data_IF_187239729639
#
_entry.id   IF_187239729639
#
_cell.length_a   1.000
_cell.length_b   1.000
_cell.length_c   1.000
_cell.angle_alpha   90.00
_cell.angle_beta   90.00
_cell.angle_gamma   90.00
#
_symmetry.space_group_name_H-M   'P 1'
#
loop_
_entity.id
_entity.type
_entity.pdbx_description
1 polymer ?
#
# COMPACT_ATOMS: atom_id res chain seq x y z
N UNK A 1 39.46 37.52 -8.44
CA UNK A 1 40.61 37.05 -9.39
C UNK A 1 41.30 35.81 -9.97
N UNK A 2 40.90 35.15 -10.86
CA UNK A 2 41.61 33.81 -10.79
C UNK A 2 40.27 32.47 -10.96
N UNK A 3 39.39 32.89 -11.33
CA UNK A 3 38.30 31.88 -11.43
C UNK A 3 38.12 31.67 -12.78
N UNK A 4 37.72 30.38 -13.10
CA UNK A 4 36.60 30.14 -14.69
C UNK A 4 35.56 29.87 -14.52
N UNK A 5 34.75 30.56 -14.93
CA UNK A 5 33.48 30.07 -15.25
C UNK A 5 33.21 28.94 -15.94
N UNK A 6 33.08 27.32 -15.36
CA UNK A 6 32.35 25.89 -15.62
C UNK A 6 31.49 25.75 -16.66
N UNK A 7 30.35 26.84 -15.86
CA UNK A 7 28.98 26.15 -16.60
C UNK A 7 28.10 27.16 -15.02
N UNK A 8 26.57 27.36 -15.31
CA UNK A 8 25.39 27.70 -15.06
C UNK A 8 24.21 27.10 -14.61
N UNK A 9 23.92 26.32 -13.56
CA UNK A 9 23.39 25.34 -12.85
C UNK A 9 21.73 25.89 -12.11
N UNK A 10 20.92 25.95 -12.88
CA UNK A 10 19.84 26.42 -13.44
C UNK A 10 17.77 25.78 -13.12
N UNK A 11 17.70 24.97 -12.04
CA UNK A 11 16.38 24.81 -12.05
C UNK A 11 15.45 25.57 -12.01
N UNK A 12 13.93 25.47 -12.47
CA UNK A 12 12.62 26.06 -12.24
C UNK A 12 11.99 26.28 -11.34
N UNK A 13 11.57 26.82 -10.32
CA UNK A 13 11.48 26.87 -8.83
C UNK A 13 10.05 26.44 -8.76
N UNK A 14 9.44 25.16 -9.18
CA UNK A 14 8.21 24.93 -9.28
C UNK A 14 7.57 24.19 -7.46
N UNK A 15 7.29 24.70 -6.84
CA UNK A 15 6.75 24.48 -5.84
C UNK A 15 7.96 23.74 -4.37
N UNK A 16 8.08 24.30 -3.33
CA UNK A 16 8.94 23.37 -2.85
C UNK A 16 8.65 21.84 -1.72
N UNK A 17 8.24 21.54 -2.60
CA UNK A 17 7.96 20.10 -1.94
C UNK A 17 7.78 18.95 -3.07
N UNK A 18 7.90 19.55 -4.59
CA UNK A 18 8.80 17.81 -5.08
C UNK A 18 10.17 17.44 -5.57
N UNK A 19 10.45 16.54 -4.66
CA UNK A 19 11.94 15.91 -4.80
C UNK A 19 12.54 15.97 -5.84
N UNK A 20 11.46 15.30 -6.97
CA UNK A 20 12.49 14.76 -8.53
C UNK A 20 12.57 15.40 -9.39
N UNK A 21 11.94 16.95 -9.43
CA UNK A 21 12.68 17.91 -10.20
C UNK A 21 14.13 18.46 -9.85
N UNK A 22 15.07 17.93 -9.91
CA UNK A 22 16.24 18.97 -9.48
C UNK A 22 17.63 18.80 -10.42
N UNK A 23 17.19 18.68 -11.70
CA UNK A 23 17.93 17.86 -12.30
C UNK A 23 19.65 18.39 -12.91
N UNK A 24 19.17 19.88 -12.69
CA UNK A 24 20.69 21.11 -12.75
C UNK A 24 21.49 20.80 -11.66
N UNK A 25 21.01 20.55 -10.36
CA UNK A 25 21.54 20.30 -8.73
C UNK A 25 22.02 19.16 -9.07
N UNK A 26 21.39 18.13 -9.65
CA UNK A 26 21.72 16.78 -9.58
C UNK A 26 23.50 16.62 -10.97
N UNK A 27 23.22 17.27 -11.77
CA UNK A 27 23.91 18.04 -12.69
C UNK A 27 25.52 18.49 -12.33
N UNK A 28 25.22 19.46 -11.34
CA UNK A 28 26.04 20.34 -10.81
C UNK A 28 27.07 19.04 -9.96
N UNK A 29 26.23 18.22 -9.18
CA UNK A 29 27.46 17.28 -7.93
C UNK A 29 27.81 16.21 -8.45
N UNK A 30 27.11 16.08 -10.22
CA UNK A 30 28.08 14.62 -10.81
C UNK A 30 29.50 15.54 -11.36
N UNK A 31 28.95 16.53 -11.32
CA UNK A 31 30.68 17.65 -12.43
C UNK A 31 31.58 17.75 -11.38
N UNK A 32 31.18 18.37 -10.16
CA UNK A 32 31.70 18.35 -8.71
C UNK A 32 32.44 16.93 -8.43
N UNK A 33 31.90 15.53 -8.61
CA UNK A 33 32.42 14.37 -8.39
C UNK A 33 33.59 14.41 -9.28
N UNK A 34 32.88 14.41 -10.73
CA UNK A 34 34.28 14.81 -12.14
C UNK A 34 35.04 15.42 -11.21
N UNK A 35 35.38 16.05 -10.23
CA UNK A 35 37.02 17.26 -10.06
C UNK A 35 36.57 18.27 -10.94
N UNK A 36 35.25 18.71 -12.07
CA UNK A 36 35.31 19.81 -13.06
C UNK A 36 35.18 20.88 -12.35
N UNK A 37 34.41 21.32 -10.71
CA UNK A 37 34.08 22.36 -10.33
C UNK A 37 35.03 21.91 -8.94
N UNK A 38 35.37 23.46 -8.50
CA UNK A 38 36.01 23.55 -7.11
C UNK A 38 35.55 24.44 -6.52
N UNK A 39 34.51 25.32 -6.84
CA UNK A 39 34.04 26.12 -5.92
C UNK A 39 32.65 26.59 -6.92
N UNK A 40 31.48 26.36 -5.75
CA UNK A 40 30.08 26.66 -5.64
C UNK A 40 29.67 28.10 -5.75
N UNK A 41 29.36 29.03 -6.47
CA UNK A 41 28.71 30.36 -5.74
C UNK A 41 26.72 29.89 -5.90
N UNK A 42 26.78 30.10 -4.68
CA UNK A 42 24.77 29.89 -4.48
C UNK A 42 24.20 31.69 -3.97
N UNK A 43 22.59 31.87 -4.61
CA UNK A 43 22.36 32.88 -3.65
C UNK A 43 22.07 32.97 -2.07
N UNK A 44 21.46 31.86 -2.35
CA UNK A 44 21.30 31.41 -0.90
C UNK A 44 21.27 29.52 -0.08
N UNK A 45 21.01 29.38 0.91
CA UNK A 45 20.80 28.14 1.63
C UNK A 45 20.04 27.66 1.11
N UNK A 46 18.45 28.35 1.01
CA UNK A 46 17.37 27.50 0.54
C UNK A 46 17.29 28.11 -0.94
N UNK A 47 18.26 28.44 -2.10
CA UNK A 47 18.53 27.75 -3.05
C UNK A 47 19.12 26.52 -3.12
N UNK A 48 20.15 26.32 -2.41
CA UNK A 48 20.88 25.05 -2.29
C UNK A 48 20.21 23.70 -1.79
N UNK A 49 19.82 24.08 -0.78
CA UNK A 49 19.20 22.50 -0.20
C UNK A 49 17.83 23.11 0.53
N UNK A 50 16.78 22.13 0.54
CA UNK A 50 15.43 22.28 0.47
C UNK A 50 15.05 21.77 2.58
N UNK A 51 15.75 21.00 2.96
CA UNK A 51 15.67 20.41 3.93
C UNK A 51 17.70 20.65 5.12
N UNK A 52 17.42 20.84 6.28
CA UNK A 52 18.47 20.90 6.80
C UNK A 52 19.52 19.71 7.27
N UNK A 53 18.75 18.28 6.58
CA UNK A 53 19.54 17.31 6.74
C UNK A 53 21.02 17.24 5.22
N UNK A 54 19.55 17.44 4.07
CA UNK A 54 20.10 17.75 2.68
C UNK A 54 21.30 18.87 2.32
N UNK A 55 21.40 19.89 3.48
CA UNK A 55 22.39 21.27 3.42
C UNK A 55 23.24 20.57 3.77
N UNK A 56 23.47 19.76 5.14
CA UNK A 56 24.74 19.31 6.13
C UNK A 56 25.37 17.93 5.04
N UNK A 57 24.71 17.23 4.38
CA UNK A 57 25.02 16.12 3.31
C UNK A 57 25.67 16.43 2.15
N UNK A 58 24.91 17.13 1.50
CA UNK A 58 25.71 17.80 0.58
C UNK A 58 26.69 18.72 1.07
N UNK A 59 26.53 19.42 1.38
CA UNK A 59 28.16 20.02 1.92
C UNK A 59 29.19 19.42 2.27
N UNK A 60 28.81 18.25 3.40
CA UNK A 60 30.25 17.89 3.50
C UNK A 60 30.66 16.71 2.46
N UNK A 61 29.88 16.39 1.78
CA UNK A 61 30.35 15.44 0.56
C UNK A 61 30.71 16.69 -1.01
N UNK A 62 30.20 17.42 -0.60
CA UNK A 62 31.07 19.10 -1.60
C UNK A 62 32.94 19.26 -1.09
N UNK A 63 32.72 19.42 0.34
CA UNK A 63 34.35 19.74 0.94
C UNK A 63 34.92 18.35 0.91
N UNK A 64 34.52 17.31 1.21
CA UNK A 64 35.58 15.87 0.80
C UNK A 64 35.86 16.09 -0.47
N UNK A 65 35.14 16.34 -1.63
CA UNK A 65 35.51 16.35 -2.82
C UNK A 65 36.93 17.70 -3.06
N UNK A 66 36.92 18.64 -2.05
CA UNK A 66 37.71 19.98 -2.14
C UNK A 66 37.37 21.18 -2.81
N UNK A 67 35.85 20.93 -2.90
CA UNK A 67 34.48 21.98 -3.44
C UNK A 67 34.12 22.98 -2.55
N UNK A 68 34.31 24.25 -2.71
CA UNK A 68 33.95 25.20 -1.58
C UNK A 68 32.72 25.82 -1.90
N UNK A 69 31.79 25.92 -1.21
CA UNK A 69 30.60 26.66 -1.12
C UNK A 69 30.29 28.21 -0.77
N UNK A 70 29.82 28.76 -1.32
CA UNK A 70 29.69 30.21 -1.20
C UNK A 70 27.94 30.63 -1.07
N UNK A 71 27.60 31.04 -0.24
CA UNK A 71 26.22 31.46 -0.13
C UNK A 71 26.52 32.98 0.14
N UNK A 72 26.23 33.57 -1.04
CA UNK A 72 26.00 35.29 -1.16
C UNK A 72 25.27 36.14 -0.23
N UNK A 73 23.96 35.80 -0.10
CA UNK A 73 23.22 36.19 0.87
C UNK A 73 23.02 36.10 2.82
N UNK A 74 23.78 35.04 3.03
CA UNK A 74 24.06 34.76 3.86
C UNK A 74 25.40 35.29 4.95
N UNK A 75 26.10 35.79 3.37
CA UNK A 75 27.90 35.92 4.34
C UNK A 75 28.69 34.25 3.88
N UNK A 76 28.40 33.49 3.96
CA UNK A 76 28.75 31.97 4.28
C UNK A 76 29.99 31.61 3.20
N UNK A 77 30.99 31.38 3.90
CA UNK A 77 31.95 30.22 2.81
C UNK A 77 32.71 29.19 3.60
N UNK A 78 32.12 28.49 3.39
CA UNK A 78 32.37 26.93 3.74
C UNK A 78 33.97 26.41 3.73
N UNK A 79 34.99 26.93 3.29
CA UNK A 79 36.24 27.19 3.34
C UNK A 79 36.74 27.39 4.73
N UNK A 80 35.93 28.30 5.56
CA UNK A 80 36.08 28.51 6.72
C UNK A 80 35.71 28.17 7.87
N UNK A 81 36.56 27.67 8.67
CA UNK A 81 36.61 26.52 10.13
C UNK A 81 34.78 26.52 10.91
N UNK A 82 34.29 28.40 10.75
CA UNK A 82 33.07 28.79 11.32
C UNK A 82 32.09 28.58 10.48
N UNK A 83 32.26 28.58 9.26
CA UNK A 83 31.03 27.88 8.23
C UNK A 83 30.27 26.62 8.08
N UNK A 84 31.02 25.92 8.66
CA UNK A 84 29.64 24.68 8.80
C UNK A 84 28.78 24.87 10.29
N UNK A 85 29.70 25.15 11.20
CA UNK A 85 29.25 25.36 12.78
C UNK A 85 27.40 26.91 12.26
N UNK A 86 28.00 27.93 11.64
CA UNK A 86 27.27 28.79 10.90
C UNK A 86 26.18 28.04 10.18
N UNK A 87 26.07 27.60 9.12
CA UNK A 87 25.45 26.82 8.31
C UNK A 87 24.48 25.53 9.28
N UNK A 88 24.69 24.77 9.77
CA UNK A 88 23.80 23.97 10.89
C UNK A 88 23.26 25.07 11.57
N UNK A 89 23.64 25.76 12.56
CA UNK A 89 22.42 27.03 12.76
C UNK A 89 21.45 27.65 12.44
N UNK A 90 22.08 27.82 11.26
CA UNK A 90 20.96 28.50 10.14
C UNK A 90 19.85 27.66 10.12
N UNK A 91 20.29 26.43 9.32
CA UNK A 91 19.83 25.56 8.77
C UNK A 91 18.62 24.78 10.49
N UNK A 92 19.11 24.78 11.23
CA UNK A 92 18.52 24.55 12.53
C UNK A 92 17.14 25.89 12.87
N UNK A 93 17.44 26.95 12.95
CA UNK A 93 16.55 28.04 12.52
C UNK A 93 15.39 28.29 11.94
N UNK A 94 16.07 27.67 10.85
CA UNK A 94 15.14 27.91 9.76
C UNK A 94 13.99 27.11 9.58
N UNK A 95 14.34 25.38 10.35
CA UNK A 95 13.57 24.31 10.22
C UNK A 95 12.79 24.44 11.55
N UNK A 96 12.94 25.04 12.45
CA UNK A 96 12.24 25.76 13.72
C UNK A 96 11.15 26.80 13.33
N UNK A 97 11.65 27.71 12.61
CA UNK A 97 10.82 28.53 12.24
C UNK A 97 9.91 28.00 11.38
N UNK A 98 10.15 27.57 10.20
CA UNK A 98 9.29 26.87 9.28
C UNK A 98 7.79 25.45 10.25
N UNK A 99 8.23 24.68 10.87
CA UNK A 99 7.31 23.92 12.05
C UNK A 99 6.65 24.94 12.74
N UNK A 100 7.58 26.14 13.27
CA UNK A 100 6.73 27.17 14.32
C UNK A 100 5.28 27.60 13.49
N UNK A 101 5.40 27.93 12.34
CA UNK A 101 4.87 28.22 11.35
C UNK A 101 3.71 27.42 11.14
N UNK A 102 4.03 26.21 10.49
CA UNK A 102 3.50 25.23 10.22
C UNK A 102 2.35 24.54 11.56
N UNK A 103 2.70 25.04 12.84
CA UNK A 103 2.07 24.46 14.04
C UNK A 103 1.19 25.79 14.14
N UNK A 104 1.48 26.97 14.18
CA UNK A 104 0.46 27.77 14.08
C UNK A 104 -0.93 28.09 13.07
N UNK A 105 -0.36 27.65 11.78
CA UNK A 105 -1.34 27.17 10.68
C UNK A 105 -2.09 26.44 11.38
N UNK A 106 -2.05 25.37 11.59
CA UNK A 106 -3.25 24.23 12.54
C UNK A 106 -4.00 24.50 13.42
N UNK A 107 -3.06 25.04 14.82
CA UNK A 107 -3.86 26.21 15.52
C UNK A 107 -4.78 26.76 15.34
N UNK A 108 -4.34 27.72 14.44
CA UNK A 108 -5.45 28.93 13.55
C UNK A 108 -6.70 28.18 13.18
N UNK A 109 -6.61 27.40 12.31
CA UNK A 109 -7.51 26.42 11.77
C UNK A 109 -8.44 25.85 12.83
N UNK A 110 -7.51 25.24 13.95
CA UNK A 110 -8.23 24.65 14.73
C UNK A 110 -9.42 25.21 15.76
N UNK A 111 -8.82 26.61 15.85
CA UNK A 111 -9.48 28.00 16.47
C UNK A 111 -10.48 28.22 15.75
N UNK A 112 -10.80 28.35 14.42
CA UNK A 112 -11.44 28.62 13.87
C UNK A 112 -12.32 27.26 13.65
N UNK A 113 -12.36 26.52 13.72
CA UNK A 113 -13.39 24.91 13.81
C UNK A 113 -13.91 25.24 14.63
N UNK A 114 -13.18 24.86 16.37
CA UNK A 114 -13.90 25.57 17.39
C UNK A 114 -14.80 26.25 17.06
N UNK A 115 -14.72 27.75 17.15
CA UNK A 115 -15.58 28.68 17.10
C UNK A 115 -16.71 28.86 16.27
N UNK A 116 -16.68 28.17 15.11
CA UNK A 116 -17.41 27.50 13.95
C UNK A 116 -17.39 28.53 12.67
N UNK A 117 -16.21 29.56 12.93
CA UNK A 117 -16.03 30.21 12.01
C UNK A 117 -15.16 29.95 10.44
N UNK A 118 -15.42 28.35 10.41
CA UNK A 118 -14.38 27.62 9.91
C UNK A 118 -14.98 28.07 8.52
N UNK A 119 -14.10 28.68 7.47
CA UNK A 119 -14.33 28.89 6.76
C UNK A 119 -13.73 27.50 5.45
N UNK A 120 -15.29 27.15 4.32
CA UNK A 120 -14.28 25.70 3.44
C UNK A 120 -14.09 26.48 2.19
N UNK A 121 -12.88 25.53 1.88
CA UNK A 121 -12.00 26.17 0.68
C UNK A 121 -12.59 25.88 -0.53
N UNK A 122 -13.69 24.85 -0.56
CA UNK A 122 -14.48 24.39 -2.03
C UNK A 122 -15.86 24.13 -2.06
N UNK A 123 -16.55 24.42 -2.84
CA UNK A 123 -17.91 24.83 -2.73
C UNK A 123 -18.49 23.14 -3.41
N UNK A 124 -19.24 22.39 -2.44
CA UNK A 124 -20.06 20.94 -2.97
C UNK A 124 -20.72 21.41 -4.61
N UNK A 125 -20.91 20.68 -4.93
CA UNK A 125 -22.13 20.86 -6.01
C UNK A 125 -23.30 20.77 -5.61
N UNK A 126 -24.33 22.04 -6.67
CA UNK A 126 -25.58 22.71 -5.72
C UNK A 126 -25.27 24.09 -5.11
N UNK A 127 -24.04 24.44 -4.86
CA UNK A 127 -23.39 25.62 -4.42
C UNK A 127 -22.30 26.38 -4.70
N UNK A 128 -21.98 27.68 -4.63
CA UNK A 128 -21.05 28.82 -5.10
C UNK A 128 -20.53 29.28 -3.98
N UNK A 129 -19.10 28.75 -3.77
CA UNK A 129 -18.34 30.31 -2.38
C UNK A 129 -18.25 31.26 -2.79
N UNK A 130 -18.56 32.27 -2.42
CA UNK A 130 -18.63 33.81 -2.24
C UNK A 130 -18.04 34.19 -0.78
N UNK A 131 -17.45 34.41 -0.63
CA UNK A 131 -16.91 35.48 0.51
C UNK A 131 -16.74 34.89 1.86
N UNK A 132 -16.10 33.15 1.76
CA UNK A 132 -16.25 32.53 2.45
C UNK A 132 -17.93 31.39 2.88
N UNK A 133 -18.74 32.14 2.46
CA UNK A 133 -20.15 31.66 2.52
C UNK A 133 -20.68 30.64 1.35
N UNK A 134 -21.67 29.70 1.68
CA UNK A 134 -22.30 28.95 0.67
C UNK A 134 -23.23 29.26 -0.24
N UNK A 135 -23.54 29.56 -0.87
CA UNK A 135 -24.76 29.89 -1.78
C UNK A 135 -25.67 28.88 -2.58
N UNK A 136 -26.73 28.46 -2.75
CA UNK A 136 -27.27 28.09 -3.57
C UNK A 136 -27.00 28.74 -4.76
N UNK A 137 -26.39 27.54 -5.76
CA UNK A 137 -26.93 27.55 -7.24
C UNK A 137 -27.92 27.12 -7.84
N UNK A 138 -29.22 27.59 -8.24
CA UNK A 138 -29.92 27.12 -9.06
C UNK A 138 -30.42 26.65 -9.53
N UNK A 139 -29.48 26.48 -10.72
CA UNK A 139 -29.46 25.11 -11.66
C UNK A 139 -28.86 23.47 -11.61
N UNK A 140 -28.05 23.80 -10.63
CA UNK A 140 -27.41 22.64 -9.70
C UNK A 140 -28.45 22.52 -8.64
N UNK A 141 -28.47 23.50 -7.77
CA UNK A 141 -29.24 22.91 -6.61
C UNK A 141 -31.14 22.37 -6.92
N UNK A 142 -31.31 22.58 -7.78
CA UNK A 142 -32.42 21.16 -8.55
C UNK A 142 -32.02 20.36 -8.86
N UNK A 143 -31.00 19.74 -9.29
CA UNK A 143 -30.40 18.27 -9.35
C UNK A 143 -30.49 18.18 -7.97
N UNK A 144 -30.30 18.32 -7.12
CA UNK A 144 -29.90 17.93 -5.58
C UNK A 144 -31.23 17.79 -5.30
N UNK A 145 -32.02 18.55 -5.34
CA UNK A 145 -33.66 18.37 -4.39
C UNK A 145 -34.01 17.32 -5.53
N UNK A 146 -33.77 16.74 -6.86
CA UNK A 146 -34.49 16.31 -7.56
C UNK A 146 -33.48 14.58 -7.05
N UNK A 147 -32.30 14.61 -6.80
CA UNK A 147 -31.82 13.00 -6.31
C UNK A 147 -32.03 12.96 -5.06
N UNK A 148 -32.34 13.97 -4.25
CA UNK A 148 -33.06 13.46 -2.89
C UNK A 148 -34.64 13.04 -2.89
N UNK A 149 -35.22 13.31 -3.84
CA UNK A 149 -36.61 12.69 -4.29
C UNK A 149 -36.50 11.62 -4.66
N UNK A 150 -35.95 11.16 -5.79
CA UNK A 150 -35.83 10.25 -6.25
C UNK A 150 -34.92 9.03 -5.66
N UNK A 151 -34.34 9.49 -4.48
CA UNK A 151 -33.43 8.10 -3.53
C UNK A 151 -35.05 8.08 -2.38
N UNK A 152 -35.51 9.28 -2.03
CA UNK A 152 -36.55 8.64 -1.18
C UNK A 152 -38.02 7.78 -1.85
N UNK A 153 -38.37 8.01 -3.04
CA UNK A 153 -38.86 7.38 -4.01
C UNK A 153 -38.40 5.76 -3.71
N UNK A 154 -37.51 5.22 -3.71
CA UNK A 154 -36.69 3.88 -3.22
C UNK A 154 -35.83 3.81 -4.44
N UNK A 155 -35.53 4.55 -5.17
CA UNK A 155 -34.71 4.25 -6.24
C UNK A 155 -33.25 4.29 -5.41
N UNK A 156 -31.85 3.43 -6.37
CA UNK A 156 -30.58 3.68 -5.76
C UNK A 156 -29.69 4.29 -6.35
N UNK A 157 -28.65 4.43 -5.82
CA UNK A 157 -27.40 5.61 -6.05
C UNK A 157 -27.36 5.53 -7.55
N UNK A 158 -26.41 4.28 -8.03
CA UNK A 158 -26.36 3.64 -8.78
C UNK A 158 -27.46 4.39 -10.17
N UNK A 159 -28.56 3.63 -9.85
CA UNK A 159 -29.94 4.16 -10.18
C UNK A 159 -30.39 5.73 -11.26
N UNK A 160 -30.21 6.41 -9.97
CA UNK A 160 -30.29 7.95 -10.01
C UNK A 160 -29.09 8.35 -11.11
N UNK A 161 -27.58 7.66 -11.10
CA UNK A 161 -26.73 7.65 -11.48
C UNK A 161 -27.07 8.16 -13.18
N UNK A 162 -27.33 6.63 -13.26
CA UNK A 162 -27.57 6.60 -14.81
C UNK A 162 -28.87 7.76 -15.31
N UNK A 163 -29.81 7.55 -14.58
CA UNK A 163 -31.14 8.64 -15.18
C UNK A 163 -30.38 9.71 -15.61
N UNK A 164 -29.52 10.41 -14.69
CA UNK A 164 -28.94 12.04 -14.55
C UNK A 164 -28.15 11.87 -16.29
N UNK A 165 -26.96 10.84 -15.99
CA UNK A 165 -26.51 10.70 -17.25
C UNK A 165 -27.32 10.03 -18.23
N UNK A 166 -28.24 9.75 -18.74
CA UNK A 166 -29.21 9.79 -19.76
C UNK A 166 -29.50 10.91 -20.26
N UNK A 167 -29.80 11.56 -19.67
CA UNK A 167 -30.68 13.28 -19.63
C UNK A 167 -30.01 14.18 -20.03
N UNK A 168 -28.68 13.94 -19.82
CA UNK A 168 -27.19 14.37 -20.42
C UNK A 168 -26.86 15.98 -19.21
N UNK A 169 -27.66 15.54 -17.85
CA UNK A 169 -27.17 16.39 -16.95
C UNK A 169 -25.28 15.96 -16.49
N UNK A 170 -24.84 17.17 -16.79
CA UNK A 170 -22.87 17.13 -16.44
C UNK A 170 -22.98 17.64 -15.00
N UNK A 171 -21.96 16.63 -13.99
CA UNK A 171 -21.57 16.78 -12.64
C UNK A 171 -20.79 18.46 -13.45
N UNK A 172 -20.41 19.46 -12.55
CA UNK A 172 -19.68 20.60 -12.36
C UNK A 172 -18.54 20.46 -13.56
N UNK A 173 -17.68 19.74 -13.60
CA UNK A 173 -16.15 19.99 -14.40
C UNK A 173 -17.15 18.97 -15.71
N UNK A 174 -17.95 18.86 -16.35
CA UNK A 174 -18.20 18.10 -17.33
C UNK A 174 -18.37 16.83 -17.14
N UNK A 175 -17.88 16.04 -16.54
CA UNK A 175 -17.63 14.40 -16.17
C UNK A 175 -19.41 14.25 -16.03
N UNK A 176 -19.51 12.46 -16.32
CA UNK A 176 -20.72 11.67 -15.61
C UNK A 176 -20.76 11.47 -14.23
N UNK A 177 -22.27 11.28 -14.41
CA UNK A 177 -22.61 10.76 -12.68
C UNK A 177 -22.12 9.53 -12.30
N UNK A 178 -21.15 9.60 -11.63
CA UNK A 178 -21.17 7.87 -10.60
C UNK A 178 -22.09 7.51 -9.13
N UNK A 179 -22.00 6.47 -9.18
CA UNK A 179 -22.53 5.56 -8.07
C UNK A 179 -22.22 6.34 -6.41
N UNK A 180 -20.65 6.92 -6.19
CA UNK A 180 -20.02 7.40 -5.32
C UNK A 180 -20.25 9.08 -5.39
N UNK A 181 -20.50 9.62 -6.49
CA UNK A 181 -20.80 11.02 -6.67
C UNK A 181 -21.97 11.33 -5.94
N UNK A 182 -23.40 10.42 -6.74
CA UNK A 182 -24.39 10.67 -5.80
C UNK A 182 -24.68 9.82 -4.17
N UNK A 183 -24.00 8.95 -3.57
CA UNK A 183 -24.11 9.07 -2.59
C UNK A 183 -23.32 10.11 -1.75
N UNK A 184 -21.89 10.32 -2.30
CA UNK A 184 -21.42 11.60 -1.58
C UNK A 184 -22.53 12.72 -1.40
N UNK A 185 -23.23 12.79 -2.66
CA UNK A 185 -24.12 14.01 -2.73
C UNK A 185 -25.38 13.75 -0.69
N UNK A 186 -25.97 12.32 -1.51
CA UNK A 186 -26.89 11.91 -0.12
C UNK A 186 -26.39 11.90 1.31
N UNK A 187 -24.90 11.91 1.51
CA UNK A 187 -24.59 11.69 2.84
C UNK A 187 -23.74 13.34 3.61
N UNK A 188 -23.93 14.28 2.56
CA UNK A 188 -23.00 15.27 2.87
C UNK A 188 -24.14 16.92 3.45
N UNK A 189 -23.72 16.60 4.93
CA UNK A 189 -24.34 17.79 5.27
C UNK A 189 -24.66 18.82 5.00
N UNK A 190 -23.71 19.45 4.46
CA UNK A 190 -24.01 20.52 3.67
C UNK A 190 -25.33 20.97 3.40
N UNK A 191 -26.03 19.99 2.42
CA UNK A 191 -27.44 19.78 1.71
C UNK A 191 -28.32 20.69 3.06
N UNK A 192 -27.95 20.01 4.41
CA UNK A 192 -29.12 20.80 5.32
C UNK A 192 -28.60 22.08 5.94
N UNK A 193 -27.58 22.36 5.19
CA UNK A 193 -27.11 23.89 5.80
C UNK A 193 -25.96 23.80 7.33
N UNK A 194 -25.80 22.53 7.93
CA UNK A 194 -24.68 22.38 8.39
C UNK A 194 -23.83 22.10 7.90
N UNK A 195 -22.69 22.12 8.83
CA UNK A 195 -20.77 21.25 8.42
C UNK A 195 -20.32 20.77 9.50
N UNK A 196 -19.78 19.52 9.10
CA UNK A 196 -18.90 18.39 10.24
C UNK A 196 -17.60 18.75 9.90
N UNK A 197 -16.90 19.49 10.49
CA UNK A 197 -15.27 19.49 10.34
C UNK A 197 -14.16 18.76 10.69
N UNK A 198 -12.99 18.85 9.95
CA UNK A 198 -12.03 17.79 10.90
C UNK A 198 -12.54 16.49 10.57
N UNK A 199 -12.84 15.94 9.44
CA UNK A 199 -13.08 14.40 9.34
C UNK A 199 -12.01 14.30 8.92
N UNK A 200 -10.80 14.74 8.69
CA UNK A 200 -9.44 14.29 8.39
C UNK A 200 -8.45 15.52 8.84
N UNK A 201 -7.56 14.79 9.01
CA UNK A 201 -6.22 15.36 9.85
C UNK A 201 -4.49 15.10 8.98
N UNK A 202 -4.00 15.71 9.42
CA UNK A 202 -2.38 15.15 9.24
C UNK A 202 -1.52 14.76 10.28
N UNK A 203 -0.62 14.12 10.12
CA UNK A 203 0.15 13.44 11.36
C UNK A 203 0.98 14.44 11.76
N UNK A 204 1.58 14.67 12.91
CA UNK A 204 2.45 15.60 13.30
C UNK A 204 4.08 15.16 13.16
N UNK A 205 4.18 13.97 13.15
CA UNK A 205 5.37 13.50 12.51
C UNK A 205 5.58 13.47 10.79
N UNK A 206 6.87 13.83 10.36
CA UNK A 206 7.46 14.49 9.38
C UNK A 206 8.10 13.36 8.41
N UNK A 207 7.49 12.43 7.61
CA UNK A 207 7.15 13.42 6.22
C UNK A 207 4.99 12.99 6.86
N UNK A 208 4.55 14.25 6.98
CA UNK A 208 3.26 14.42 6.99
C UNK A 208 2.22 13.03 6.31
N UNK A 209 1.73 12.50 6.74
CA UNK A 209 0.33 11.87 6.32
C UNK A 209 -0.71 12.14 6.69
N UNK A 210 -2.03 12.06 5.49
CA UNK A 210 -3.38 11.85 5.90
C UNK A 210 -4.19 11.78 6.16
N UNK A 211 -4.52 10.96 7.21
CA UNK A 211 -5.69 9.96 7.30
C UNK A 211 -6.99 10.86 7.79
N UNK A 212 -8.37 10.01 8.08
CA UNK A 212 -9.63 10.27 7.78
C UNK A 212 -9.65 9.89 9.83
N UNK A 213 -10.26 10.95 10.11
CA UNK A 213 -10.89 11.14 11.54
C UNK A 213 -11.81 10.11 12.00
N UNK A 214 -11.34 8.90 13.10
CA UNK A 214 -12.60 8.00 13.40
C UNK A 214 -12.62 8.35 15.22
N UNK A 215 -12.46 9.53 15.31
CA UNK A 215 -12.00 10.01 16.95
C UNK A 215 -10.94 10.46 17.24
N UNK A 216 -9.94 10.36 17.21
CA UNK A 216 -8.66 10.30 17.14
C UNK A 216 -8.54 12.36 17.53
N UNK A 217 -9.32 12.38 17.22
CA UNK A 217 -9.17 14.53 17.02
C UNK A 217 -11.16 14.85 17.00
N UNK A 218 -10.99 15.83 18.07
CA UNK A 218 -12.42 16.46 17.95
C UNK A 218 -12.83 16.55 16.37
N UNK A 219 -13.87 15.92 16.17
CA UNK A 219 -14.95 16.46 15.24
C UNK A 219 -15.58 18.11 15.39
N UNK A 220 -16.12 18.83 15.24
CA UNK A 220 -17.08 20.23 15.89
C UNK A 220 -18.23 20.28 14.40
N UNK A 221 -19.64 19.99 15.05
CA UNK A 221 -20.51 19.98 14.06
C UNK A 221 -20.68 21.80 14.31
N UNK A 222 -20.79 22.37 12.73
CA UNK A 222 -21.24 23.76 13.11
C UNK A 222 -22.97 23.52 12.55
N UNK A 223 -23.92 24.45 13.30
CA UNK A 223 -25.08 24.03 12.50
C UNK A 223 -25.47 25.49 11.74
N UNK A 224 -26.02 25.28 10.61
CA UNK A 224 -26.72 26.11 10.16
C UNK A 224 -25.83 27.23 9.46
N UNK A 225 -24.76 26.69 9.16
CA UNK A 225 -23.56 27.44 8.46
C UNK A 225 -24.16 28.43 7.08
N UNK A 226 -25.11 27.96 6.11
CA UNK A 226 -25.49 28.16 4.50
C UNK A 226 -26.74 27.96 4.49
N UNK A 227 -26.91 28.49 3.77
CA UNK A 227 -28.78 28.04 2.95
C UNK A 227 -28.97 26.94 2.87
N UNK A 228 -29.54 26.07 3.56
CA UNK A 228 -29.97 24.64 2.88
C UNK A 228 -30.67 24.98 1.44
N UNK A 229 -30.07 23.56 0.74
CA UNK A 229 -30.50 23.32 -0.48
C UNK A 229 -31.76 22.14 -0.32
N UNK A 230 -32.05 21.42 0.87
CA UNK A 230 -33.00 20.41 1.51
C UNK A 230 -33.05 21.05 2.75
N UNK A 231 -34.23 20.45 3.23
CA UNK A 231 -35.09 20.68 4.71
C UNK A 231 -34.00 19.60 5.22
N UNK A 232 -34.14 19.80 6.85
CA UNK A 232 -33.74 18.99 7.59
C UNK A 232 -33.94 17.76 7.72
N UNK A 233 -35.53 17.37 7.57
CA UNK A 233 -36.53 16.23 7.89
C UNK A 233 -36.17 15.40 6.53
N UNK A 234 -36.10 16.01 5.71
CA UNK A 234 -35.66 15.33 4.10
C UNK A 234 -34.40 14.93 3.75
N UNK A 235 -33.74 15.11 4.84
CA UNK A 235 -32.34 14.46 4.73
C UNK A 235 -31.82 13.98 5.51
N UNK A 236 -32.34 13.91 6.83
CA UNK A 236 -32.86 12.99 8.07
C UNK A 236 -33.39 11.76 7.55
N UNK A 237 -34.48 11.69 6.24
CA UNK A 237 -35.04 10.63 5.72
C UNK A 237 -34.15 9.91 5.19
N UNK A 238 -33.56 10.50 3.97
CA UNK A 238 -32.37 9.95 3.46
C UNK A 238 -31.31 9.09 4.44
N UNK A 239 -30.51 9.84 5.54
CA UNK A 239 -30.02 9.29 6.18
C UNK A 239 -30.40 8.11 6.67
N UNK A 240 -31.63 7.70 7.37
CA UNK A 240 -32.57 6.90 7.54
C UNK A 240 -32.91 5.65 6.60
N UNK A 241 -33.03 5.83 5.14
CA UNK A 241 -33.10 5.12 4.41
C UNK A 241 -31.35 4.53 4.24
N UNK A 242 -30.30 5.44 4.14
CA UNK A 242 -29.09 4.56 3.79
C UNK A 242 -28.71 3.82 4.35
N UNK A 243 -29.33 3.90 5.88
CA UNK A 243 -28.75 3.15 7.26
C UNK A 243 -29.37 1.83 6.82
N UNK A 244 -31.08 1.76 6.64
CA UNK A 244 -31.68 0.68 6.38
C UNK A 244 -30.94 0.17 5.08
N UNK A 245 -30.72 0.35 3.88
CA UNK A 245 -30.11 -0.46 3.09
C UNK A 245 -28.88 -0.62 3.48
N UNK A 246 -27.50 -0.31 4.14
CA UNK A 246 -26.96 -0.88 4.45
C UNK A 246 -26.65 -2.29 5.62
N UNK A 247 -27.57 -2.35 6.73
CA UNK A 247 -28.10 -3.26 7.49
C UNK A 247 -28.80 -4.48 6.75
N UNK A 248 -29.62 -4.21 5.48
CA UNK A 248 -30.29 -5.26 4.52
C UNK A 248 -28.70 -5.78 3.23
N UNK A 249 -27.90 -4.81 3.35
CA UNK A 249 -26.66 -5.59 2.74
C UNK A 249 -25.86 -6.80 3.58
N UNK A 250 -25.80 -5.91 4.69
CA UNK A 250 -24.98 -6.90 5.82
C UNK A 250 -25.83 -8.35 6.32
N UNK A 251 -27.15 -8.06 5.90
CA UNK A 251 -28.42 -9.09 6.11
C UNK A 251 -28.31 -10.52 5.35
N UNK A 252 -26.77 -10.26 4.49
CA UNK A 252 -26.53 -11.19 3.66
C UNK A 252 -26.18 -12.39 4.41
N UNK A 253 -27.09 -13.27 5.29
CA UNK A 253 -26.83 -14.34 5.77
C UNK A 253 -25.73 -15.41 4.76
N UNK A 254 -24.73 -15.30 5.26
CA UNK A 254 -23.27 -16.16 4.13
C UNK A 254 -21.96 -15.12 4.62
N UNK A 255 -21.76 -15.74 5.71
CA UNK A 255 -20.15 -15.30 6.14
C UNK A 255 -18.88 -15.18 4.91
N UNK A 256 -18.07 -14.33 4.75
CA UNK A 256 -17.09 -13.81 3.82
C UNK A 256 -16.55 -15.11 3.35
N UNK A 257 -17.16 -15.88 2.74
CA UNK A 257 -16.30 -17.09 2.10
C UNK A 257 -15.91 -16.22 0.50
N UNK A 258 -14.88 -15.98 0.54
CA UNK A 258 -14.09 -15.53 -0.53
C UNK A 258 -13.24 -16.22 -1.40
N UNK A 259 -13.46 -17.02 -1.83
CA UNK A 259 -12.65 -17.60 -2.80
C UNK A 259 -11.57 -17.39 -3.57
N UNK A 260 -11.19 -16.29 -3.07
CA UNK A 260 -10.37 -15.05 -4.02
C UNK A 260 -10.34 -15.31 -5.67
N UNK A 261 -11.10 -15.43 -5.99
CA UNK A 261 -11.27 -15.65 -7.49
C UNK A 261 -10.87 -14.56 -8.89
N UNK A 262 -10.23 -14.54 -9.60
CA UNK A 262 -9.98 -13.50 -9.91
C UNK A 262 -10.16 -13.63 -11.48
N UNK A 263 -10.61 -12.19 -12.42
CA UNK A 263 -11.14 -12.47 -13.31
C UNK A 263 -10.07 -12.44 -14.76
N UNK A 264 -9.95 -13.58 -15.69
CA UNK A 264 -8.71 -13.03 -16.78
C UNK A 264 -8.90 -12.53 -17.59
N UNK A 265 -9.74 -11.53 -18.09
CA UNK A 265 -9.84 -10.38 -19.20
C UNK A 265 -9.46 -9.51 -17.96
N UNK A 266 -10.01 -8.86 -16.98
CA UNK A 266 -9.65 -7.56 -16.33
C UNK A 266 -8.89 -7.41 -15.26
N UNK A 267 -8.49 -8.58 -14.38
CA UNK A 267 -7.96 -8.45 -12.90
C UNK A 267 -9.03 -8.17 -12.05
N UNK A 268 -10.01 -7.82 -11.97
CA UNK A 268 -11.20 -7.38 -11.29
C UNK A 268 -11.65 -9.01 -9.96
N UNK A 269 -11.70 -9.34 -9.32
CA UNK A 269 -12.42 -9.89 -8.05
C UNK A 269 -13.99 -10.49 -8.53
N UNK A 270 -13.97 -11.65 -8.87
CA UNK A 270 -15.40 -12.42 -8.92
C UNK A 270 -16.37 -12.16 -7.83
N UNK A 271 -17.64 -12.06 -7.88
CA UNK A 271 -18.46 -11.97 -6.57
C UNK A 271 -19.26 -12.91 -6.65
N UNK A 272 -19.65 -13.38 -5.51
CA UNK A 272 -20.86 -14.26 -5.21
C UNK A 272 -22.21 -13.81 -5.38
N UNK A 273 -22.95 -14.68 -6.11
CA UNK A 273 -24.06 -14.20 -6.29
C UNK A 273 -25.17 -15.47 -5.53
N UNK A 274 -26.09 -14.89 -5.70
CA UNK A 274 -27.16 -15.96 -5.10
C UNK A 274 -28.38 -15.76 -6.19
N UNK A 275 -28.55 -16.83 -7.24
CA UNK A 275 -29.56 -17.35 -8.10
C UNK A 275 -30.30 -18.48 -7.73
N UNK A 276 -31.53 -18.35 -7.58
CA UNK A 276 -32.71 -19.35 -6.67
C UNK A 276 -32.54 -20.67 -6.27
N UNK A 277 -31.65 -19.93 -4.72
CA UNK A 277 -31.16 -20.39 -3.90
C UNK A 277 -29.67 -21.38 -3.95
N UNK A 278 -29.27 -20.89 -5.73
CA UNK A 278 -28.11 -21.84 -5.15
C UNK A 278 -26.84 -20.61 -5.36
N UNK A 279 -25.85 -20.59 -5.11
CA UNK A 279 -24.73 -19.87 -5.12
C UNK A 279 -23.59 -20.10 -6.17
N UNK A 280 -23.28 -19.00 -6.92
CA UNK A 280 -22.64 -18.85 -8.35
C UNK A 280 -21.54 -17.69 -8.10
N UNK A 281 -20.81 -17.78 -8.76
CA UNK A 281 -19.57 -16.87 -8.75
C UNK A 281 -19.14 -16.05 -10.28
N UNK A 282 -18.89 -14.61 -10.17
CA UNK A 282 -18.73 -14.43 -11.60
C UNK A 282 -18.43 -13.06 -11.59
N UNK A 283 -17.48 -12.73 -12.37
CA UNK A 283 -16.92 -11.33 -12.60
C UNK A 283 -17.70 -9.99 -12.63
N UNK A 284 -17.02 -9.00 -11.05
CA UNK A 284 -17.77 -7.91 -10.70
C UNK A 284 -17.95 -6.92 -11.78
N UNK A 285 -17.32 -6.20 -12.43
CA UNK A 285 -17.07 -5.42 -13.59
C UNK A 285 -18.45 -5.85 -14.73
N UNK A 286 -17.73 -6.76 -15.26
CA UNK A 286 -19.28 -7.66 -15.71
C UNK A 286 -20.69 -7.40 -15.71
N UNK A 287 -20.58 -7.76 -14.47
CA UNK A 287 -22.46 -7.81 -13.46
C UNK A 287 -22.84 -6.31 -13.47
N UNK A 288 -22.16 -5.11 -12.96
CA UNK A 288 -22.19 -4.33 -12.88
C UNK A 288 -22.16 -3.54 -13.69
N UNK A 289 -21.22 -3.45 -14.58
CA UNK A 289 -20.96 -2.24 -16.19
C UNK A 289 -21.32 -2.69 -17.65
N UNK A 290 -21.57 -4.24 -17.22
CA UNK A 290 -21.74 -4.66 -18.71
C UNK A 290 -20.45 -5.15 -19.27
N UNK A 291 -18.92 -5.08 -19.07
CA UNK A 291 -17.90 -5.09 -19.42
C UNK A 291 -17.92 -5.95 -20.63
N UNK A 292 -17.29 -5.92 -21.49
CA UNK A 292 -16.65 -7.19 -22.62
C UNK A 292 -16.09 -8.45 -22.57
N UNK A 293 -15.66 -8.59 -20.77
CA UNK A 293 -15.40 -9.93 -20.37
C UNK A 293 -16.18 -10.98 -20.57
N UNK A 294 -15.30 -12.24 -20.96
CA UNK A 294 -15.48 -13.51 -20.86
C UNK A 294 -17.07 -13.92 -19.86
N UNK A 295 -17.95 -14.54 -20.65
CA UNK A 295 -19.02 -15.06 -19.40
C UNK A 295 -19.01 -16.19 -18.93
N UNK A 296 -18.03 -16.64 -18.15
CA UNK A 296 -17.91 -17.27 -16.69
C UNK A 296 -18.57 -16.96 -15.59
N UNK A 297 -19.15 -18.48 -15.78
CA UNK A 297 -19.53 -18.68 -14.32
C UNK A 297 -19.92 -19.61 -13.83
N UNK A 298 -19.42 -19.95 -11.96
CA UNK A 298 -19.34 -21.09 -11.46
C UNK A 298 -19.83 -21.26 -10.66
N UNK A 299 -20.15 -22.74 -10.40
CA UNK A 299 -21.25 -22.53 -9.37
C UNK A 299 -20.23 -22.95 -7.63
N UNK A 300 -20.69 -22.28 -6.86
CA UNK A 300 -19.80 -22.71 -5.45
C UNK A 300 -19.35 -24.06 -4.93
N UNK A 301 -20.27 -25.05 -4.96
CA UNK A 301 -20.29 -26.11 -4.46
C UNK A 301 -19.06 -26.79 -5.37
N UNK A 302 -19.24 -26.85 -6.85
CA UNK A 302 -18.11 -27.09 -8.07
C UNK A 302 -16.56 -26.68 -8.08
N UNK A 303 -16.90 -25.10 -7.43
CA UNK A 303 -15.27 -24.89 -7.19
C UNK A 303 -14.50 -25.28 -5.77
N UNK A 304 -15.34 -25.66 -4.96
CA UNK A 304 -15.24 -26.62 -3.65
C UNK A 304 -14.56 -27.62 -4.45
N UNK A 305 -15.07 -28.53 -4.85
CA UNK A 305 -14.91 -30.23 -4.77
C UNK A 305 -13.39 -30.03 -6.19
N UNK A 306 -13.49 -28.66 -7.34
CA UNK A 306 -12.42 -28.92 -7.56
C UNK A 306 -10.70 -28.37 -6.57
N UNK A 307 -11.13 -28.01 -5.47
CA UNK A 307 -10.40 -27.61 -4.98
C UNK A 307 -9.92 -29.10 -4.05
N UNK A 308 -10.98 -29.59 -3.56
CA UNK A 308 -10.87 -30.99 -2.94
C UNK A 308 -9.95 -32.07 -3.65
N UNK A 309 -10.77 -31.93 -5.06
CA UNK A 309 -9.90 -33.08 -5.88
C UNK A 309 -8.61 -32.81 -5.85
N UNK A 310 -8.42 -31.23 -6.28
CA UNK A 310 -6.42 -30.84 -6.31
C UNK A 310 -5.62 -31.28 -5.53
N UNK A 311 -6.37 -30.67 -3.86
CA UNK A 311 -5.46 -31.35 -2.71
C UNK A 311 -5.26 -32.70 -2.73
N UNK A 312 -6.15 -33.64 -2.84
CA UNK A 312 -6.19 -34.97 -3.11
C UNK A 312 -5.00 -35.75 -3.76
N UNK A 313 -5.45 -35.04 -4.76
CA UNK A 313 -3.92 -35.14 -6.44
C UNK A 313 -2.79 -34.87 -5.32
N UNK A 314 -2.49 -33.80 -4.79
CA UNK A 314 -1.14 -33.28 -4.31
C UNK A 314 -0.86 -34.10 -3.29
N UNK A 315 -1.60 -34.13 -2.15
CA UNK A 315 -1.30 -35.16 -0.91
C UNK A 315 -0.92 -36.42 -1.59
N UNK A 316 -1.32 -37.52 -2.34
CA UNK A 316 -1.77 -38.33 -3.04
C UNK A 316 -0.02 -38.53 -3.68
N UNK A 317 0.66 -37.76 -4.09
CA UNK A 317 1.81 -37.39 -5.16
C UNK A 317 2.75 -36.42 -4.19
N UNK A 318 2.51 -35.70 -3.40
CA UNK A 318 3.53 -35.05 -2.97
C UNK A 318 5.17 -35.44 -3.02
N UNK A 319 4.97 -36.90 -2.31
CA UNK A 319 6.43 -37.63 -1.71
C UNK A 319 7.12 -38.04 -3.26
N UNK A 320 6.37 -37.59 -4.35
CA UNK A 320 7.00 -37.91 -6.04
C UNK A 320 6.88 -37.08 -6.42
N UNK A 321 6.64 -35.77 -6.34
CA UNK A 321 6.54 -34.99 -7.10
C UNK A 321 7.73 -33.25 -6.50
N UNK A 322 7.83 -33.83 -4.82
CA UNK A 322 8.30 -32.73 -4.30
C UNK A 322 9.99 -32.81 -4.51
N UNK A 323 10.37 -34.24 -4.35
CA UNK A 323 11.81 -34.22 -4.41
C UNK A 323 12.84 -34.15 -5.67
N UNK A 324 11.80 -34.05 -6.72
CA UNK A 324 12.72 -34.12 -8.01
C UNK A 324 12.64 -32.39 -8.79
N UNK A 325 11.69 -31.29 -7.76
CA UNK A 325 11.53 -29.96 -7.78
C UNK A 325 12.80 -29.23 -6.73
N UNK A 326 12.65 -29.99 -5.71
CA UNK A 326 13.64 -29.92 -4.87
C UNK A 326 15.08 -30.38 -5.42
N UNK A 327 15.60 -31.01 -5.93
CA UNK A 327 17.06 -31.56 -6.53
C UNK A 327 17.39 -30.41 -7.49
N UNK A 328 15.91 -30.38 -8.43
CA UNK A 328 16.11 -28.91 -9.71
C UNK A 328 16.63 -27.72 -9.45
N UNK A 329 15.83 -27.31 -7.78
CA UNK A 329 15.92 -26.18 -7.17
C UNK A 329 16.88 -26.04 -6.55
N UNK A 330 17.99 -26.96 -6.05
CA UNK A 330 18.73 -26.85 -5.35
C UNK A 330 20.42 -26.76 -6.62
N UNK A 331 20.01 -27.50 -7.59
CA UNK A 331 20.76 -26.94 -9.21
C UNK A 331 20.77 -25.69 -9.53
N UNK A 332 19.62 -25.17 -9.60
CA UNK A 332 19.46 -23.59 -10.08
C UNK A 332 20.53 -23.06 -9.09
N UNK A 333 19.92 -23.26 -8.08
CA UNK A 333 20.42 -22.33 -6.84
C UNK A 333 22.59 -22.46 -6.79
N UNK A 334 22.40 -23.69 -7.52
CA UNK A 334 24.11 -23.91 -7.18
C UNK A 334 24.51 -23.15 -8.27
N UNK A 335 23.77 -23.21 -9.66
CA UNK A 335 24.20 -22.88 -10.94
C UNK A 335 23.96 -20.78 -10.67
N UNK A 336 23.02 -20.50 -10.06
CA UNK A 336 22.78 -18.94 -9.65
C UNK A 336 24.21 -18.35 -8.71
N UNK A 337 24.15 -18.92 -7.78
CA UNK A 337 25.29 -19.42 -6.90
C UNK A 337 26.94 -19.01 -7.18
N UNK A 338 27.49 -19.83 -8.41
CA UNK A 338 28.79 -19.84 -8.77
C UNK A 338 29.11 -18.71 -9.19
N UNK A 339 28.36 -17.36 -9.59
CA UNK A 339 28.92 -16.26 -9.43
C UNK A 339 29.49 -15.26 -8.00
N UNK A 340 28.95 -16.16 -6.68
CA UNK A 340 28.98 -15.72 -4.74
C UNK A 340 30.30 -16.05 -4.86
N UNK A 341 31.09 -16.42 -4.24
CA UNK A 341 32.36 -17.25 -3.48
C UNK A 341 31.94 -17.65 -1.60
N UNK A 342 30.98 -16.00 -1.62
CA UNK A 342 30.76 -16.30 -0.10
C UNK A 342 29.42 -17.23 0.60
N UNK A 343 29.05 -17.22 -0.73
CA UNK A 343 27.31 -18.51 -0.23
C UNK A 343 27.89 -19.74 -0.42
N UNK A 344 29.01 -20.38 -1.07
CA UNK A 344 29.61 -20.99 -0.92
C UNK A 344 30.18 -21.73 0.30
N UNK A 345 31.17 -20.63 0.81
CA UNK A 345 31.82 -21.02 1.80
C UNK A 345 31.08 -21.27 2.77
N UNK A 346 29.88 -20.27 3.05
CA UNK A 346 29.23 -20.54 4.24
C UNK A 346 28.02 -21.99 4.34
N UNK A 347 27.57 -22.59 3.17
CA UNK A 347 27.06 -23.44 2.86
C UNK A 347 28.66 -24.92 3.24
N UNK A 348 29.71 -24.79 2.93
CA UNK A 348 30.82 -25.48 3.44
C UNK A 348 30.61 -25.72 4.87
N UNK A 349 31.09 -24.36 5.30
CA UNK A 349 30.91 -24.14 7.00
C UNK A 349 30.27 -24.82 7.67
N UNK A 350 28.39 -24.51 7.37
CA UNK A 350 27.15 -25.46 7.66
C UNK A 350 27.33 -26.88 7.48
N UNK A 351 27.89 -27.32 6.65
CA UNK A 351 28.02 -28.90 6.59
C UNK A 351 29.13 -29.46 7.65
N UNK A 352 29.79 -28.97 7.56
CA UNK A 352 31.38 -28.95 8.59
C UNK A 352 30.77 -28.98 10.01
N UNK A 353 29.81 -27.93 10.33
CA UNK A 353 29.09 -27.96 11.66
C UNK A 353 28.51 -29.18 12.04
N UNK A 354 27.17 -29.44 10.81
CA UNK A 354 26.56 -30.27 11.18
C UNK A 354 27.65 -31.71 11.30
N UNK A 355 28.65 -32.12 10.47
CA UNK A 355 29.28 -33.25 11.12
C UNK A 355 30.00 -33.42 12.56
N UNK A 356 30.18 -31.80 12.83
CA UNK A 356 30.77 -31.69 14.28
C UNK A 356 29.70 -32.00 15.19
N UNK A 357 28.61 -31.76 15.13
CA UNK A 357 27.28 -32.02 16.05
C UNK A 357 27.20 -33.71 15.74
N UNK A 358 26.90 -34.00 14.58
CA UNK A 358 27.04 -35.85 14.54
C UNK A 358 27.97 -36.29 15.19
N UNK A 359 29.59 -36.03 14.87
CA UNK A 359 30.73 -37.05 15.94
C UNK A 359 30.41 -36.34 17.14
N UNK A 360 30.05 -35.21 17.93
CA UNK A 360 30.17 -34.66 19.38
C UNK A 360 28.71 -35.88 19.79
N UNK A 361 27.51 -35.89 19.48
CA UNK A 361 26.57 -36.76 19.49
C UNK A 361 26.99 -38.25 19.76
N UNK A 362 27.72 -38.38 18.98
CA UNK A 362 28.47 -40.43 18.52
C UNK A 362 29.27 -40.52 19.74
N UNK A 363 30.63 -39.22 20.25
CA UNK A 363 30.94 -39.44 21.30
C UNK A 363 30.52 -39.37 22.70
N UNK A 364 29.00 -38.37 23.31
CA UNK A 364 28.42 -38.60 23.94
C UNK A 364 28.14 -40.17 24.01
N UNK A 365 27.22 -40.37 23.38
CA UNK A 365 26.48 -41.89 23.12
C UNK A 365 27.41 -43.01 23.76
N UNK A 366 28.87 -42.64 23.33
CA UNK A 366 29.67 -43.73 23.62
C UNK A 366 30.43 -43.83 24.99
N UNK A 367 30.23 -42.49 25.63
CA UNK A 367 30.43 -42.22 27.04
C UNK A 367 31.86 -42.06 27.04
N UNK A 368 32.68 -40.86 25.99
CA UNK A 368 33.54 -40.84 25.85
C UNK A 368 33.80 -38.54 26.25
N UNK A 369 32.45 -38.20 26.60
CA UNK A 369 32.25 -37.19 27.13
C UNK A 369 31.46 -36.76 28.16
N UNK A 370 31.51 -36.40 29.34
CA UNK A 370 30.87 -35.97 30.10
C UNK A 370 29.60 -34.71 29.82
N UNK A 371 28.40 -35.51 30.44
CA UNK A 371 27.32 -34.66 30.03
C UNK A 371 27.71 -32.91 30.26
N UNK A 372 27.91 -32.42 31.31
CA UNK A 372 28.31 -30.91 31.42
C UNK A 372 29.39 -30.28 30.18
N UNK A 373 30.28 -31.17 29.80
CA UNK A 373 30.91 -30.76 28.68
C UNK A 373 30.22 -30.60 27.15
N UNK A 374 29.48 -31.84 27.22
CA UNK A 374 29.10 -32.11 26.20
C UNK A 374 27.86 -31.03 25.73
N UNK A 375 26.99 -30.57 26.88
CA UNK A 375 25.99 -29.52 26.79
C UNK A 375 26.89 -28.12 26.28
N UNK A 376 27.82 -27.83 27.21
CA UNK A 376 28.83 -26.90 26.44
C UNK A 376 29.12 -26.85 25.44
N UNK A 377 29.89 -28.15 24.67
CA UNK A 377 29.91 -27.73 23.12
C UNK A 377 28.99 -27.85 22.28
N UNK A 378 27.75 -28.62 22.63
CA UNK A 378 26.35 -28.76 22.09
C UNK A 378 25.99 -27.61 21.79
N UNK A 379 26.00 -26.83 23.03
CA UNK A 379 25.14 -25.19 23.02
C UNK A 379 26.23 -24.15 21.94
N UNK A 380 27.66 -24.38 22.04
CA UNK A 380 28.92 -23.91 21.17
C UNK A 380 28.26 -24.04 19.99
N UNK A 381 28.14 -25.20 19.22
CA UNK A 381 27.83 -25.51 17.74
C UNK A 381 26.71 -24.76 17.31
N UNK A 382 25.23 -25.12 18.28
CA UNK A 382 23.99 -24.31 18.15
C UNK A 382 24.05 -22.82 17.73
N UNK A 383 24.66 -22.16 18.76
CA UNK A 383 25.12 -20.78 18.66
C UNK A 383 25.73 -20.36 16.83
N UNK A 384 26.98 -21.41 16.98
CA UNK A 384 27.60 -21.36 15.69
C UNK A 384 27.08 -21.13 14.47
N UNK A 385 26.06 -22.22 14.65
CA UNK A 385 25.00 -23.29 13.30
C UNK A 385 24.17 -21.75 13.51
N UNK A 386 23.65 -21.08 14.12
CA UNK A 386 22.70 -20.06 14.05
C UNK A 386 22.63 -18.53 13.35
N UNK A 387 24.18 -18.27 13.78
CA UNK A 387 25.01 -17.35 12.85
C UNK A 387 24.78 -17.68 11.63
N UNK A 388 25.74 -18.39 11.61
CA UNK A 388 26.11 -18.84 10.15
C UNK A 388 24.46 -18.98 9.23
N UNK A 389 23.51 -20.18 10.09
CA UNK A 389 22.24 -19.81 9.12
C UNK A 389 21.76 -18.14 8.68
N UNK A 390 21.96 -17.55 10.05
CA UNK A 390 21.57 -16.39 9.72
C UNK A 390 21.89 -15.08 8.59
N UNK A 391 23.48 -15.40 8.43
CA UNK A 391 24.05 -14.76 7.34
C UNK A 391 23.82 -15.11 6.02
N UNK A 392 23.70 -16.76 5.81
CA UNK A 392 23.37 -17.41 5.00
C UNK A 392 21.88 -16.88 4.12
N UNK A 393 20.71 -16.98 5.36
CA UNK A 393 19.48 -16.21 5.32
C UNK A 393 19.59 -14.66 4.46
N UNK A 394 20.84 -13.71 4.92
CA UNK A 394 20.35 -12.30 5.04
C UNK A 394 21.35 -12.40 3.32
N UNK A 395 22.58 -13.34 3.19
CA UNK A 395 23.10 -13.62 1.77
C UNK A 395 22.14 -13.76 0.36
N UNK A 396 21.13 -14.83 1.30
CA UNK A 396 19.89 -15.38 0.08
C UNK A 396 18.73 -14.53 -0.68
N UNK A 397 19.08 -13.10 0.77
CA UNK A 397 17.54 -12.32 -0.49
C UNK A 397 17.84 -11.60 -1.49
N UNK A 398 16.97 -12.43 -2.16
CA UNK A 398 16.82 -11.90 -3.60
C UNK A 398 17.10 -13.63 -4.04
N UNK A 399 17.19 -14.32 -4.07
CA UNK A 399 17.05 -15.37 -4.80
C UNK A 399 15.65 -15.85 -5.01
N UNK A 400 15.21 -15.81 -6.11
CA UNK A 400 13.66 -16.49 -6.31
C UNK A 400 13.73 -18.10 -5.80
N UNK A 401 14.79 -18.69 -6.17
CA UNK A 401 15.14 -20.37 -6.42
C UNK A 401 14.91 -20.75 -4.92
N UNK A 402 15.53 -20.12 -3.89
CA UNK A 402 15.38 -20.48 -2.51
C UNK A 402 14.50 -20.27 -1.66
N UNK A 403 14.15 -18.81 -2.06
CA UNK A 403 12.21 -18.71 -1.76
C UNK A 403 11.10 -19.61 -2.31
N UNK A 404 11.69 -19.57 -3.36
CA UNK A 404 10.53 -21.09 -3.75
C UNK A 404 10.50 -22.50 -2.93
N UNK A 405 12.03 -22.95 -2.55
CA UNK A 405 12.29 -24.01 -2.08
C UNK A 405 11.99 -24.24 -0.32
N UNK A 406 11.61 -22.87 0.37
CA UNK A 406 11.13 -22.77 1.48
C UNK A 406 9.65 -22.64 1.58
N UNK A 407 8.58 -22.38 0.54
CA UNK A 407 7.39 -22.08 0.35
C UNK A 407 7.01 -23.72 0.04
N UNK A 408 7.97 -24.21 -1.26
CA UNK A 408 7.50 -25.75 -0.99
C UNK A 408 7.86 -26.98 -0.10
N UNK A 409 8.48 -27.01 0.90
CA UNK A 409 8.92 -27.29 2.16
C UNK A 409 7.67 -26.88 2.98
N UNK A 410 7.49 -25.75 3.13
CA UNK A 410 6.19 -25.47 3.89
C UNK A 410 4.99 -26.23 3.56
N UNK A 411 4.63 -26.44 2.37
CA UNK A 411 3.21 -27.33 1.85
C UNK A 411 3.89 -28.43 2.39
N UNK A 412 4.86 -29.60 1.49
CA UNK A 412 4.72 -30.46 2.30
C UNK A 412 5.01 -30.43 3.67
N UNK A 413 5.25 -29.94 4.91
CA UNK A 413 4.56 -30.19 5.96
C UNK A 413 3.59 -30.16 6.33
N UNK A 414 2.50 -28.36 5.60
CA UNK A 414 1.08 -28.50 5.82
C UNK A 414 0.53 -30.15 5.16
N UNK A 415 0.47 -30.38 4.48
CA UNK A 415 0.23 -31.67 3.78
C UNK A 415 0.27 -32.58 4.79
N UNK A 416 1.51 -32.51 5.15
CA UNK A 416 2.10 -33.99 6.49
C UNK A 416 1.39 -33.87 7.92
N UNK A 417 0.85 -32.61 8.25
CA UNK A 417 0.55 -32.33 9.06
C UNK A 417 -1.18 -32.62 8.83
N UNK A 418 -1.61 -32.86 7.87
CA UNK A 418 -3.29 -33.44 7.80
C UNK A 418 -3.36 -35.04 8.09
N UNK A 419 -4.23 -35.61 8.68
CA UNK A 419 -4.66 -36.43 9.29
C UNK A 419 -4.78 -37.74 8.37
N UNK A 420 -5.37 -37.23 7.51
CA UNK A 420 -5.83 -37.95 6.44
C UNK A 420 -6.30 -36.31 4.96
N UNK A 421 -7.13 -37.40 3.78
CA UNK A 421 -7.06 -36.77 2.76
C UNK A 421 -8.57 -36.12 2.91
N UNK A 422 -8.38 -34.87 2.85
CA UNK A 422 -9.61 -33.74 3.21
C UNK A 422 -10.97 -34.13 2.09
N UNK A 423 -11.66 -34.78 2.81
CA UNK A 423 -13.34 -34.88 1.86
C UNK A 423 -14.35 -33.52 2.08
N UNK A 424 -13.98 -32.97 2.98
CA UNK A 424 -14.61 -31.93 2.94
C UNK A 424 -14.12 -30.41 3.04
N UNK A 425 -14.99 -29.47 2.52
CA UNK A 425 -14.14 -28.07 2.37
C UNK A 425 -13.73 -27.24 3.26
N UNK A 426 -13.00 -27.53 3.41
CA UNK A 426 -12.15 -26.10 4.63
C UNK A 426 -11.09 -25.17 4.49
N UNK A 427 -12.02 -23.89 4.83
CA UNK A 427 -11.44 -22.56 4.48
C UNK A 427 -10.88 -22.34 5.14
N UNK A 428 -10.38 -23.09 6.48
CA UNK A 428 -8.53 -22.73 6.95
C UNK A 428 -7.55 -22.87 6.13
N UNK A 429 -7.87 -24.29 5.66
CA UNK A 429 -6.97 -24.82 4.87
C UNK A 429 -6.89 -24.66 3.26
N UNK A 430 -7.85 -24.45 2.88
CA UNK A 430 -8.27 -23.51 1.43
C UNK A 430 -7.52 -22.07 1.77
N UNK A 431 -7.34 -20.94 2.89
CA UNK A 431 -6.45 -19.69 2.75
C UNK A 431 -5.17 -20.25 3.44
N UNK A 432 -4.62 -21.03 3.77
CA UNK A 432 -3.71 -21.60 3.48
C UNK A 432 -2.69 -21.55 2.35
N UNK A 433 -3.48 -22.68 1.56
CA UNK A 433 -2.69 -23.53 0.52
C UNK A 433 -2.86 -21.89 -0.39
N UNK A 434 -3.97 -21.46 -1.01
CA UNK A 434 -4.49 -20.94 -2.47
C UNK A 434 -3.59 -19.68 -1.78
N UNK A 435 -3.30 -19.13 -2.85
CA UNK A 435 -3.25 -17.58 -3.33
C UNK A 435 -4.48 -16.84 -3.86
N UNK A 436 -4.84 -17.53 -5.25
CA UNK A 436 -6.16 -17.08 -6.09
C UNK A 436 -6.42 -18.18 -6.88
N UNK A 437 -7.68 -18.14 -7.11
CA UNK A 437 -8.31 -18.77 -8.37
C UNK A 437 -8.46 -18.23 -9.70
N UNK A 438 -7.76 -18.77 -10.47
CA UNK A 438 -8.54 -17.83 -11.89
C UNK A 438 -9.32 -18.93 -12.87
N UNK A 439 -10.29 -18.39 -13.03
CA UNK A 439 -11.48 -19.57 -13.92
C UNK A 439 -11.38 -19.35 -15.27
N UNK A 440 -10.21 -20.41 -16.15
CA UNK A 440 -10.15 -20.03 -17.50
C UNK A 440 -11.04 -20.94 -18.22
N UNK A 441 -12.51 -21.14 -17.84
CA UNK A 441 -13.30 -21.28 -18.79
C UNK A 441 -14.48 -21.85 -17.79
N UNK A 442 -15.23 -22.03 -17.96
CA UNK A 442 -16.87 -22.92 -17.12
C UNK A 442 -16.76 -23.85 -16.76
N UNK A 443 -15.34 -24.84 -17.36
CA UNK A 443 -15.23 -26.12 -17.22
C UNK A 443 -13.61 -26.25 -16.58
N UNK A 444 -12.91 -25.65 -16.47
CA UNK A 444 -11.83 -25.48 -15.64
C UNK A 444 -11.35 -24.20 -15.47
N UNK A 445 -10.60 -24.33 -13.62
CA UNK A 445 -10.15 -23.92 -13.02
C UNK A 445 -8.72 -24.00 -12.69
N UNK A 446 -7.36 -22.48 -12.82
CA UNK A 446 -6.90 -22.83 -12.42
C UNK A 446 -6.04 -22.25 -10.56
N UNK A 447 -5.41 -22.82 -10.17
CA UNK A 447 -5.40 -22.70 -8.96
C UNK A 447 -3.87 -22.20 -8.97
N UNK A 448 -3.54 -21.15 -7.89
CA UNK A 448 -2.27 -20.44 -7.95
C UNK A 448 -2.15 -20.64 -6.17
N UNK A 449 -1.21 -21.67 -6.34
CA UNK A 449 -0.81 -21.48 -5.21
C UNK A 449 0.15 -20.64 -3.77
N UNK A 450 0.19 -20.74 -3.03
CA UNK A 450 1.16 -19.70 -1.97
C UNK A 450 2.25 -20.31 -2.06
N UNK A 451 2.63 -21.35 -2.31
CA UNK A 451 4.32 -22.15 -2.78
C UNK A 451 4.48 -21.24 -4.29
N UNK A 452 3.90 -20.98 -5.18
CA UNK A 452 3.94 -21.00 -6.33
C UNK A 452 3.61 -22.03 -7.92
N UNK A 453 3.32 -23.28 -7.61
CA UNK A 453 2.71 -23.90 -8.28
C UNK A 453 1.32 -23.61 -8.78
N UNK A 454 1.36 -24.02 -9.81
CA UNK A 454 0.02 -23.37 -10.62
C UNK A 454 -0.69 -24.65 -11.62
N UNK A 455 -1.32 -25.28 -10.83
CA UNK A 455 -2.56 -26.21 -11.01
C UNK A 455 -3.83 -26.11 -11.44
N UNK A 456 -3.67 -26.64 -12.86
CA UNK A 456 -5.31 -26.53 -13.59
C UNK A 456 -6.08 -27.99 -12.91
N UNK A 457 -7.46 -27.56 -12.99
CA UNK A 457 -8.52 -28.52 -12.59
C UNK A 457 -9.82 -28.40 -12.92
N UNK A 458 -10.22 -29.64 -13.90
CA UNK A 458 -11.43 -29.92 -14.43
C UNK A 458 -12.96 -29.76 -13.31
N UNK A 459 -13.60 -28.94 -13.36
CA UNK A 459 -14.97 -28.59 -12.96
C UNK A 459 -15.32 -29.80 -13.19
N UNK A 460 -15.69 -30.42 -12.06
CA UNK A 460 -17.04 -31.85 -12.14
C UNK A 460 -18.11 -31.41 -12.49
N UNK A 461 -18.62 -32.01 -13.60
CA UNK A 461 -19.87 -31.55 -14.30
C UNK A 461 -21.01 -31.71 -13.36
#
# INVERSE_FOLDING_TARGET
PGWELADIYADEGITGTSLEKRDEFKRMLQDCRAGKISRILVKSVSRFARNTLELIETTRELKDLGVVVVFEEQGIDTAQMLGEMQLTLLAMAAQEESTSISKNMRWSIQKRMESGSFVTNYAPFGYRLEGGVLFPEPEEARVVKAIFTLFLSGRGALSIAKELNADQIPTRHGGKWGRSSVEYLLKNERYMGDAIVQKRYRTPTIPTTRRINHGELPMYHIHGCHEPIVPKEVFEQAQRLLAQRAVHTDRGEGGSVSLKMECPDCGNQFRRMKIRNTYYWGCRNRENNGSPCTKIRCKETQVQMAFLTMVGKLYTNINVIIPSIFTLLEEIADRQEQGNTKLYELNTALADLNEKTHTLQRLHNKGFIEDADFREQSDALASQRKKLSDQRAQAIRGSKALETFDKLRDLQEQLAALPEIPWEFDMDLFDQLVEKIVPVSSTELLFKLKCGLELKEVIPQ
#
